data_IF_531228793173
#
_entry.id   IF_531228793173
#
_cell.length_a   1.000
_cell.length_b   1.000
_cell.length_c   1.000
_cell.angle_alpha   90.00
_cell.angle_beta   90.00
_cell.angle_gamma   90.00
#
_symmetry.space_group_name_H-M   'P 1'
#
loop_
_entity.id
_entity.type
_entity.pdbx_description
1 polymer ?
#
# COMPACT_ATOMS: atom_id res chain seq x y z
N UNK A 1 -19.68 7.12 -0.72
CA UNK A 1 -18.47 6.48 -1.27
C UNK A 1 -16.91 7.39 -0.70
N UNK A 2 -16.28 6.81 -0.05
CA UNK A 2 -15.27 7.99 0.05
C UNK A 2 -13.81 8.36 -0.65
N UNK A 3 -14.28 9.94 -0.64
CA UNK A 3 -13.41 10.74 -2.31
C UNK A 3 -12.30 10.07 -2.11
N UNK A 4 -11.84 9.43 -1.04
CA UNK A 4 -10.15 9.19 -1.73
C UNK A 4 -10.04 8.16 -2.55
N UNK A 5 -10.79 7.30 -2.36
CA UNK A 5 -10.77 5.80 -3.37
C UNK A 5 -11.14 6.14 -5.13
N UNK A 6 -11.43 7.77 -5.36
CA UNK A 6 -11.64 8.19 -6.68
C UNK A 6 -10.44 9.19 -6.82
N UNK A 7 -9.76 9.46 -6.21
CA UNK A 7 -8.30 10.74 -6.63
C UNK A 7 -7.79 9.57 -7.36
N UNK A 8 -6.78 10.27 -8.70
CA UNK A 8 -6.13 9.31 -9.44
C UNK A 8 -5.00 9.90 -9.97
N UNK A 9 -4.92 11.29 -8.86
CA UNK A 9 -3.35 11.75 -9.32
C UNK A 9 -2.65 11.23 -8.25
N UNK A 10 -2.87 10.99 -7.24
CA UNK A 10 -1.79 10.52 -6.38
C UNK A 10 -2.57 9.40 -5.38
N UNK A 11 -1.64 8.43 -5.11
CA UNK A 11 -1.86 7.40 -3.82
C UNK A 11 -2.17 8.33 -2.30
N UNK A 12 -1.82 9.46 -2.17
CA UNK A 12 -1.96 9.61 -1.13
C UNK A 12 -3.22 11.43 -1.67
N UNK A 13 -4.05 11.67 -1.66
CA UNK A 13 -4.49 12.91 -1.68
C UNK A 13 -4.15 13.83 -0.15
N UNK A 14 -4.38 15.11 -0.86
CA UNK A 14 -4.27 16.00 0.81
C UNK A 14 -5.04 16.11 1.83
N UNK A 15 -6.09 15.59 1.49
CA UNK A 15 -6.96 14.74 2.70
C UNK A 15 -6.65 14.27 3.63
N UNK A 16 -5.99 13.17 2.85
CA UNK A 16 -5.46 11.19 3.45
C UNK A 16 -4.22 12.45 3.90
N UNK A 17 -3.54 12.75 3.89
CA UNK A 17 -2.32 13.54 4.72
C UNK A 17 -2.89 14.23 5.89
N UNK A 18 -3.73 14.89 5.88
CA UNK A 18 -4.54 15.88 6.88
C UNK A 18 -4.93 14.89 7.65
N UNK A 19 -5.41 13.89 7.27
CA UNK A 19 -6.27 12.92 8.13
C UNK A 19 -5.10 11.94 8.79
N UNK A 20 -4.02 11.73 8.49
CA UNK A 20 -3.03 11.04 8.91
C UNK A 20 -2.45 11.88 9.80
N UNK A 21 -1.99 13.37 9.23
CA UNK A 21 -1.45 14.04 10.35
C UNK A 21 -2.33 13.78 11.86
N UNK A 22 -3.34 14.61 11.70
CA UNK A 22 -4.45 14.57 12.48
C UNK A 22 -4.21 13.40 13.55
N UNK A 23 -4.60 12.34 12.65
CA UNK A 23 -4.87 11.09 13.64
C UNK A 23 -3.38 10.52 14.44
N UNK A 24 -2.27 10.89 13.32
CA UNK A 24 -0.96 10.18 14.32
C UNK A 24 -0.80 11.30 15.60
N UNK A 25 -1.03 12.77 15.26
CA UNK A 25 -0.50 13.63 16.48
C UNK A 25 -1.39 13.72 17.26
N UNK A 26 -2.64 13.36 17.20
CA UNK A 26 -3.55 13.55 18.38
C UNK A 26 -4.22 12.29 18.99
N UNK A 27 -5.12 11.21 17.80
CA UNK A 27 -6.42 10.34 18.73
C UNK A 27 -4.70 9.37 18.87
N UNK A 28 -3.75 8.92 18.14
CA UNK A 28 -2.54 7.38 18.36
C UNK A 28 -2.02 8.17 19.55
N UNK A 29 -0.85 9.48 19.51
CA UNK A 29 -0.31 10.04 20.32
C UNK A 29 -1.09 9.94 22.20
N UNK A 30 -2.20 10.52 22.24
CA UNK A 30 -3.29 10.18 23.11
C UNK A 30 -3.15 8.70 23.52
N UNK A 31 -3.43 7.39 22.83
CA UNK A 31 -3.63 6.23 23.30
C UNK A 31 -2.06 5.95 23.89
N UNK A 32 -1.24 6.40 22.98
CA UNK A 32 0.06 5.72 23.19
C UNK A 32 0.98 6.45 24.80
N UNK A 33 0.40 7.54 24.55
CA UNK A 33 0.63 7.83 26.31
C UNK A 33 -0.21 7.21 27.23
N UNK A 34 -1.33 6.86 27.11
CA UNK A 34 -2.50 6.08 28.17
C UNK A 34 -1.67 4.94 28.23
N UNK A 35 -1.43 4.21 27.16
CA UNK A 35 -0.70 2.98 27.73
C UNK A 35 0.54 2.36 27.27
N UNK A 36 1.35 3.12 27.19
CA UNK A 36 2.41 2.74 26.66
C UNK A 36 3.41 3.88 28.10
N UNK A 37 2.72 4.87 28.65
CA UNK A 37 3.42 5.79 29.15
C UNK A 37 4.70 6.50 28.77
N UNK A 38 5.35 6.39 27.41
CA UNK A 38 6.28 6.77 26.91
C UNK A 38 5.90 6.87 25.15
N UNK A 39 6.88 7.42 24.49
CA UNK A 39 6.85 7.31 23.04
C UNK A 39 7.64 6.88 22.36
N UNK A 40 7.57 6.03 21.18
CA UNK A 40 8.50 5.42 21.00
C UNK A 40 9.17 5.82 20.17
N UNK A 41 10.38 6.04 20.18
CA UNK A 41 11.05 6.69 18.91
C UNK A 41 11.67 6.13 17.37
N UNK A 42 11.23 5.17 17.45
CA UNK A 42 10.62 4.73 16.08
C UNK A 42 9.69 4.13 15.94
N UNK A 43 8.62 4.53 14.97
CA UNK A 43 7.28 3.74 14.89
C UNK A 43 7.13 3.95 13.58
N UNK A 44 6.51 2.71 13.22
CA UNK A 44 6.00 2.27 11.50
C UNK A 44 4.61 2.12 11.64
N UNK A 45 3.61 3.43 10.92
CA UNK A 45 2.09 3.39 10.65
C UNK A 45 1.90 2.39 9.50
N UNK A 46 0.60 1.40 9.75
CA UNK A 46 0.29 0.54 8.36
C UNK A 46 -1.08 1.29 8.65
N UNK A 47 -1.41 1.27 7.07
CA UNK A 47 -2.62 1.59 7.13
C UNK A 47 -3.60 1.16 5.93
N UNK A 48 -4.93 1.01 5.60
CA UNK A 48 -5.34 0.79 4.55
C UNK A 48 -6.77 1.43 3.56
N UNK A 49 -7.55 1.01 3.56
CA UNK A 49 -8.58 1.64 2.67
C UNK A 49 -8.59 2.48 1.30
N UNK A 50 -7.88 2.90 1.00
CA UNK A 50 -7.64 4.01 -0.44
C UNK A 50 -7.49 2.89 -1.30
N UNK A 51 -7.34 1.57 -1.60
CA UNK A 51 -6.90 0.55 -2.42
C UNK A 51 -5.96 0.98 -3.30
N UNK A 52 -4.86 2.09 -2.51
CA UNK A 52 -3.78 2.58 -3.40
C UNK A 52 -2.55 2.09 -2.31
N UNK A 53 -1.98 1.21 -2.72
CA UNK A 53 -1.16 0.72 -2.24
C UNK A 53 0.95 1.63 -2.50
N UNK A 54 1.03 1.60 -0.92
CA UNK A 54 1.93 3.05 -0.78
C UNK A 54 3.14 3.11 0.38
N UNK A 55 3.89 3.90 0.42
CA UNK A 55 4.76 3.68 1.16
C UNK A 55 5.29 5.04 1.28
N UNK A 56 6.08 5.15 2.30
CA UNK A 56 7.06 6.78 2.87
C UNK A 56 7.19 7.26 4.00
N UNK A 57 8.30 8.47 4.47
CA UNK A 57 8.72 8.28 5.46
C UNK A 57 8.25 9.95 5.29
N UNK A 58 7.46 10.41 6.57
CA UNK A 58 7.07 11.55 6.99
C UNK A 58 7.05 12.02 8.57
N UNK A 59 7.63 13.43 8.94
CA UNK A 59 7.70 14.23 9.89
C UNK A 59 6.54 14.23 10.64
N UNK A 60 5.98 14.25 11.87
CA UNK A 60 5.02 14.80 12.62
C UNK A 60 5.50 15.55 14.17
N UNK A 61 4.80 16.07 14.38
CA UNK A 61 4.76 16.93 15.74
C UNK A 61 4.95 16.36 16.92
N UNK A 62 4.04 15.03 17.13
CA UNK A 62 4.56 14.51 18.40
C UNK A 62 5.61 13.16 18.40
N UNK A 63 6.24 13.35 17.00
CA UNK A 63 7.02 12.27 17.14
C UNK A 63 8.46 12.84 17.09
N UNK A 64 9.58 12.29 17.83
CA UNK A 64 10.65 12.96 17.60
C UNK A 64 11.50 12.12 16.27
N UNK A 65 11.10 11.43 15.45
CA UNK A 65 11.39 11.17 13.99
C UNK A 65 10.48 10.91 13.32
N UNK A 66 11.33 10.51 11.78
CA UNK A 66 10.61 10.36 10.67
C UNK A 66 9.62 9.00 11.20
N UNK A 67 8.35 8.70 10.84
CA UNK A 67 7.36 7.81 10.90
C UNK A 67 7.42 7.29 9.30
N UNK A 68 7.71 5.77 9.69
CA UNK A 68 7.79 4.89 8.10
C UNK A 68 5.84 4.59 8.01
N UNK A 69 5.61 5.23 6.86
CA UNK A 69 4.16 5.02 6.21
C UNK A 69 3.43 4.22 5.65
N UNK A 70 2.56 2.90 5.70
CA UNK A 70 2.11 1.96 4.74
C UNK A 70 1.16 2.13 4.56
N UNK A 71 0.45 1.95 3.18
CA UNK A 71 -0.50 1.85 2.85
C UNK A 71 -0.55 0.40 2.29
N UNK A 72 -1.65 -0.61 2.62
CA UNK A 72 -1.62 -1.94 2.01
C UNK A 72 -2.30 -1.98 0.91
N UNK A 73 -3.07 -0.80 0.20
CA UNK A 73 -4.12 -0.99 -1.14
C UNK A 73 -5.28 -1.40 -0.98
N UNK A 74 -5.36 -2.59 -1.52
CA UNK A 74 -6.83 -3.30 -1.74
C UNK A 74 -6.86 -4.08 -2.73
N UNK A 75 -7.43 -5.31 -2.18
CA UNK A 75 -7.67 -6.14 -3.88
C UNK A 75 -9.02 -6.33 -4.26
N UNK A 76 -9.73 -4.71 -4.46
CA UNK A 76 -10.70 -5.12 -5.10
C UNK A 76 -11.22 -3.79 -5.89
N UNK A 77 -11.36 -4.45 -7.11
CA UNK A 77 -11.30 -3.93 -8.97
C UNK A 77 -12.44 -3.14 -8.97
N UNK A 78 -12.25 -1.81 -8.90
CA UNK A 78 -13.60 -1.09 -8.47
C UNK A 78 -13.80 -0.49 -10.06
N UNK A 79 -13.04 -0.66 -11.08
CA UNK A 79 -12.78 0.58 -11.92
C UNK A 79 -13.03 -0.42 -13.38
N UNK A 80 -13.26 0.00 -14.47
CA UNK A 80 -13.20 -0.76 -15.76
C UNK A 80 -12.01 -0.67 -16.19
N UNK A 81 -11.28 0.81 -16.43
CA UNK A 81 -9.94 1.55 -16.46
C UNK A 81 -9.22 0.96 -15.60
N UNK A 82 -8.28 0.29 -15.83
CA UNK A 82 -6.82 0.12 -14.74
C UNK A 82 -6.61 1.82 -14.59
N UNK A 83 -6.22 1.69 -13.06
CA UNK A 83 -5.52 2.91 -12.44
C UNK A 83 -4.16 2.18 -11.95
N UNK A 84 -3.10 3.15 -12.47
CA UNK A 84 -1.88 2.37 -11.77
C UNK A 84 -1.55 2.54 -10.32
N UNK A 85 -2.14 3.57 -9.67
CA UNK A 85 -2.25 3.87 -8.49
C UNK A 85 -2.89 3.00 -7.20
N UNK A 86 -3.63 2.20 -7.70
CA UNK A 86 -4.18 1.15 -7.80
C UNK A 86 -4.14 -0.54 -7.36
N UNK A 87 -3.79 -1.12 -6.26
CA UNK A 87 -3.64 -2.04 -6.10
C UNK A 87 -3.23 -2.74 -5.09
N UNK A 88 -2.65 -4.11 -4.49
CA UNK A 88 -2.73 -4.65 -3.27
C UNK A 88 -0.68 -4.34 -2.78
N UNK A 89 -1.21 -4.31 -1.64
CA UNK A 89 0.41 -4.73 -1.09
C UNK A 89 0.32 -5.51 0.48
N UNK A 90 1.39 -6.68 1.07
CA UNK A 90 1.38 -6.84 2.30
C UNK A 90 2.13 -6.19 2.79
N UNK A 91 2.07 -5.70 4.00
CA UNK A 91 3.17 -5.42 5.03
C UNK A 91 3.96 -6.53 5.69
N UNK A 92 4.83 -6.80 5.61
CA UNK A 92 5.61 -7.80 6.57
C UNK A 92 6.42 -7.00 7.42
N UNK A 93 6.41 -7.67 8.56
CA UNK A 93 7.79 -7.51 9.76
C UNK A 93 7.87 -8.68 10.60
N UNK A 94 9.47 -8.09 11.21
CA UNK A 94 10.40 -8.92 11.46
C UNK A 94 10.27 -8.64 12.93
N UNK A 95 10.97 -9.72 13.80
CA UNK A 95 11.47 -9.50 15.58
C UNK A 95 11.65 -7.97 16.24
N UNK A 96 12.49 -7.53 15.05
CA UNK A 96 12.99 -6.49 15.28
C UNK A 96 12.25 -4.99 14.85
N UNK A 97 11.06 -5.51 14.32
CA UNK A 97 10.09 -4.74 14.02
C UNK A 97 10.62 -3.87 12.98
N UNK A 98 11.27 -4.09 11.75
CA UNK A 98 11.54 -3.80 11.00
C UNK A 98 10.53 -3.77 9.99
N UNK A 99 9.73 -3.08 9.14
CA UNK A 99 9.11 -3.28 7.89
C UNK A 99 8.83 -2.57 6.62
N UNK A 100 8.59 -3.62 5.80
CA UNK A 100 8.61 -3.90 4.30
C UNK A 100 7.66 -3.89 3.49
N UNK A 101 7.26 -3.31 2.56
CA UNK A 101 5.72 -3.25 1.97
C UNK A 101 6.49 -4.29 0.89
N UNK A 102 5.88 -5.67 0.49
CA UNK A 102 6.08 -6.53 -0.48
C UNK A 102 4.73 -5.79 -1.56
N UNK A 103 4.69 -5.21 -2.62
CA UNK A 103 3.49 -4.80 -3.41
C UNK A 103 3.47 -5.61 -4.25
N UNK A 104 2.05 -6.16 -4.38
CA UNK A 104 2.08 -7.52 -4.91
C UNK A 104 1.61 -7.60 -6.33
N UNK A 105 0.77 -6.72 -6.60
CA UNK A 105 0.03 -5.74 -7.85
C UNK A 105 -0.22 -4.47 -7.49
N UNK A 106 0.56 -3.42 -8.86
CA UNK A 106 -0.47 -2.36 -8.90
C UNK A 106 -1.18 -3.01 -10.72
N UNK A 107 -2.09 -1.88 -10.53
CA UNK A 107 -3.22 -2.28 -11.45
C UNK A 107 -2.73 -1.59 -12.66
N UNK A 108 -2.61 -2.56 -14.28
CA UNK A 108 -2.08 -2.00 -15.35
C UNK A 108 -3.12 -2.31 -16.64
N UNK A 109 -2.48 -1.65 -17.67
CA UNK A 109 -3.32 -1.92 -18.60
C UNK A 109 -2.22 -3.04 -19.22
N UNK A 110 -1.16 -2.97 -19.56
CA UNK A 110 -0.25 -4.33 -19.94
C UNK A 110 -0.51 -5.42 -18.65
N UNK A 111 -0.71 -6.56 -19.16
CA UNK A 111 -0.67 -8.05 -18.26
C UNK A 111 0.78 -8.40 -17.75
N UNK A 112 2.06 -7.50 -19.05
CA UNK A 112 3.21 -7.94 -18.72
C UNK A 112 3.73 -6.67 -17.16
N UNK A 113 3.27 -5.65 -16.82
CA UNK A 113 3.61 -4.75 -16.10
C UNK A 113 3.00 -5.30 -14.73
N UNK A 114 2.17 -6.21 -14.51
CA UNK A 114 1.91 -6.86 -12.84
C UNK A 114 3.06 -7.56 -12.95
N UNK A 115 3.76 -7.20 -11.77
CA UNK A 115 4.74 -7.83 -10.82
C UNK A 115 4.14 -7.29 -9.50
N UNK A 116 5.44 -8.36 -8.73
CA UNK A 116 5.58 -8.53 -7.01
C UNK A 116 6.97 -7.99 -6.78
N UNK A 117 6.64 -6.39 -6.41
CA UNK A 117 8.16 -5.71 -5.88
C UNK A 117 8.03 -5.76 -4.42
N UNK A 118 9.60 -5.75 -4.20
CA UNK A 118 9.49 -5.07 -2.34
C UNK A 118 9.93 -3.64 -2.65
N UNK A 119 9.30 -3.17 -1.60
CA UNK A 119 9.48 -1.50 -1.63
C UNK A 119 8.89 -1.26 0.01
N UNK A 120 10.17 -0.23 0.03
CA UNK A 120 11.06 0.45 1.52
C UNK A 120 10.37 1.82 1.78
N UNK A 121 9.50 2.40 3.00
CA UNK A 121 9.70 3.75 3.09
C UNK A 121 11.04 4.27 3.83
N UNK A 122 11.45 4.89 2.38
CA UNK A 122 13.05 4.86 2.16
C UNK A 122 13.06 7.10 3.07
N UNK A 123 14.20 7.18 3.45
CA UNK A 123 14.53 8.71 3.36
C UNK A 123 16.13 8.56 2.97
N UNK A 124 16.60 9.00 2.13
CA UNK A 124 18.18 9.27 1.05
C UNK A 124 19.05 9.60 2.59
N UNK A 125 18.59 9.92 3.82
CA UNK A 125 19.46 10.13 5.01
C UNK A 125 20.21 8.31 5.47
N UNK A 126 18.97 7.31 5.82
CA UNK A 126 18.94 6.11 6.34
C UNK A 126 19.46 4.89 5.67
N UNK A 127 20.19 3.91 6.30
CA UNK A 127 20.44 3.01 6.27
C UNK A 127 19.52 1.80 5.12
N UNK A 128 19.70 1.03 4.46
CA UNK A 128 18.69 0.12 3.84
C UNK A 128 18.12 -0.75 5.05
N UNK A 129 16.73 -1.44 4.91
CA UNK A 129 16.31 -2.18 5.87
C UNK A 129 16.64 -3.68 5.44
N UNK A 130 17.23 -4.20 6.41
CA UNK A 130 17.66 -5.50 6.49
C UNK A 130 16.55 -6.57 5.99
N UNK A 131 15.57 -5.99 6.80
CA UNK A 131 13.98 -7.08 6.00
C UNK A 131 13.99 -7.07 4.42
N UNK A 132 13.90 -5.86 4.09
CA UNK A 132 14.01 -5.23 2.72
C UNK A 132 14.76 -6.21 1.64
N UNK A 133 15.95 -6.25 1.90
CA UNK A 133 17.10 -7.09 1.55
C UNK A 133 17.03 -8.48 1.52
N UNK A 134 16.25 -8.86 2.55
CA UNK A 134 16.30 -10.29 3.06
C UNK A 134 15.19 -10.84 2.18
N UNK A 135 13.87 -9.88 2.17
CA UNK A 135 12.69 -10.14 1.62
C UNK A 135 12.74 -10.37 -0.33
N UNK A 136 13.54 -9.16 -0.73
CA UNK A 136 14.16 -9.17 -1.90
C UNK A 136 14.68 -10.57 -2.69
N UNK A 137 15.63 -10.69 -1.81
CA UNK A 137 16.67 -12.36 -2.02
C UNK A 137 15.79 -13.17 -2.30
N UNK A 138 14.64 -13.31 -1.14
CA UNK A 138 13.84 -14.81 -1.56
C UNK A 138 12.93 -14.28 -2.89
N UNK A 139 12.72 -13.74 -3.23
CA UNK A 139 11.57 -13.67 -4.31
C UNK A 139 12.50 -13.43 -5.47
N UNK A 140 14.11 -13.54 -5.80
CA UNK A 140 14.59 -13.23 -6.66
C UNK A 140 15.01 -14.90 -6.95
N UNK A 141 14.86 -15.75 -5.41
CA UNK A 141 15.32 -16.92 -5.19
C UNK A 141 14.22 -17.90 -6.04
N UNK A 142 12.95 -17.38 -5.49
CA UNK A 142 11.65 -17.99 -6.11
C UNK A 142 10.58 -17.11 -7.44
N UNK A 143 11.58 -16.54 -7.83
CA UNK A 143 11.34 -15.62 -9.33
C UNK A 143 10.17 -16.46 -10.24
N UNK A 144 10.66 -18.14 -10.39
CA UNK A 144 9.24 -18.36 -11.08
C UNK A 144 7.68 -18.77 -10.48
N UNK A 145 7.74 -18.63 -9.09
CA UNK A 145 6.40 -18.26 -8.17
C UNK A 145 5.84 -17.17 -8.18
N UNK A 146 6.63 -16.21 -8.44
CA UNK A 146 5.89 -15.04 -8.50
C UNK A 146 5.72 -14.21 -9.71
N UNK A 147 6.31 -14.33 -11.05
CA UNK A 147 6.02 -14.53 -12.09
C UNK A 147 4.23 -15.10 -12.44
N UNK A 148 4.50 -16.39 -12.11
CA UNK A 148 3.14 -17.24 -12.06
C UNK A 148 2.20 -16.39 -11.17
N UNK A 149 2.65 -16.12 -10.15
CA UNK A 149 1.29 -15.38 -9.29
C UNK A 149 0.81 -13.58 -9.88
N UNK A 150 1.80 -13.15 -10.31
CA UNK A 150 1.70 -12.26 -11.19
C UNK A 150 0.91 -12.25 -12.54
N UNK A 151 0.96 -13.02 -13.38
CA UNK A 151 0.61 -13.99 -14.56
C UNK A 151 -0.83 -14.06 -14.17
N UNK A 152 -1.08 -15.12 -12.92
CA UNK A 152 -2.70 -15.12 -12.72
C UNK A 152 -3.23 -14.43 -12.12
N UNK A 153 -2.47 -12.76 -11.53
CA UNK A 153 -2.81 -12.09 -10.59
C UNK A 153 -3.73 -10.66 -12.29
N UNK A 154 -2.92 -10.72 -13.04
CA UNK A 154 -3.30 -10.11 -14.15
C UNK A 154 -4.47 -10.56 -14.72
N UNK A 155 -4.61 -11.72 -14.94
CA UNK A 155 -5.34 -13.02 -15.94
C UNK A 155 -6.98 -11.85 -14.85
N UNK A 156 -7.07 -12.76 -13.37
CA UNK A 156 -8.12 -12.54 -12.67
C UNK A 156 -8.81 -11.14 -12.39
N UNK A 157 -7.76 -10.08 -12.29
CA UNK A 157 -7.89 -8.71 -12.64
C UNK A 157 -9.04 -8.22 -13.71
N UNK A 158 -8.07 -8.92 -15.31
CA UNK A 158 -8.84 -8.56 -16.05
C UNK A 158 -10.47 -9.14 -16.80
N UNK A 159 -10.74 -10.26 -16.08
CA UNK A 159 -11.73 -11.04 -16.31
C UNK A 159 -12.61 -10.48 -14.90
N UNK A 160 -12.51 -9.56 -13.75
CA UNK A 160 -13.25 -9.13 -13.22
C UNK A 160 -14.09 -7.50 -13.87
N UNK A 161 -12.92 -6.82 -14.34
CA UNK A 161 -13.08 -5.55 -15.47
C UNK A 161 -14.09 -6.50 -16.79
N UNK A 162 -13.88 -7.73 -16.88
CA UNK A 162 -15.08 -7.69 -18.09
C UNK A 162 -16.63 -8.11 -17.68
N UNK A 163 -16.09 -8.44 -15.95
CA UNK A 163 -17.69 -8.71 -15.35
C UNK A 163 -18.00 -6.99 -14.99
N UNK A 164 -17.42 -6.13 -14.59
CA UNK A 164 -17.51 -4.32 -14.26
C UNK A 164 -18.38 -4.52 -15.77
N UNK A 165 -17.87 -4.87 -16.70
CA UNK A 165 -18.35 -3.90 -18.42
C UNK A 165 -19.55 -4.71 -18.75
N UNK A 166 -19.55 -5.78 -18.83
CA UNK A 166 -20.88 -6.39 -18.41
C UNK A 166 -21.94 -5.85 -18.04
N UNK A 167 -21.93 -6.07 -16.85
CA UNK A 167 -23.14 -5.70 -15.80
C UNK A 167 -23.31 -3.99 -15.88
N UNK A 168 -22.29 -3.51 -16.38
CA UNK A 168 -23.26 -2.19 -16.90
C UNK A 168 -23.94 -2.15 -18.01
N UNK A 169 -23.22 -2.77 -19.17
CA UNK A 169 -23.57 -2.68 -20.13
C UNK A 169 -25.14 -3.35 -19.65
N UNK A 170 -25.68 -4.58 -19.47
CA UNK A 170 -27.10 -4.95 -18.61
C UNK A 170 -27.81 -3.72 -18.02
N UNK A 171 -27.59 -2.94 -17.04
CA UNK A 171 -28.19 -1.36 -16.40
C UNK A 171 -28.67 -0.74 -17.75
N UNK A 172 -28.17 -0.78 -18.87
CA UNK A 172 -28.54 0.25 -19.69
C UNK A 172 -29.73 0.02 -20.66
N UNK A 173 -29.94 -1.85 -20.62
CA UNK A 173 -30.67 -2.13 -21.36
C UNK A 173 -32.09 -2.37 -20.73
N UNK A 174 -32.06 -2.02 -19.43
CA UNK A 174 -33.54 -2.17 -18.94
C UNK A 174 -33.78 -0.32 -18.96
#
# INVERSE_FOLDING_TARGET
VSRERTHTSSPLSSECRKGLNRYLNVPLRTQMKHELGLRPKDLTFVFGHTHKPYQGKFSFEEYPGLVSVYNMGGWVIEKRTPSPIHGAAAVLLDEDLNATSLRLYNEAENAGEYEVRVEEATDQTVPANPLTEHVGSLIEKTSGAWREFSRITAEEVEKHREYLRYRVRKMKEI
#
